data_IF_854907752271
#
_entry.id   IF_854907752271
#
_cell.length_a   1.000
_cell.length_b   1.000
_cell.length_c   1.000
_cell.angle_alpha   90.00
_cell.angle_beta   90.00
_cell.angle_gamma   90.00
#
_symmetry.space_group_name_H-M   'P 1'
#
loop_
_entity.id
_entity.type
_entity.pdbx_description
1 polymer ?
#
# COMPACT_ATOMS: atom_id res chain seq x y z
N UNK A 1 -1.52 11.01 -16.07
CA UNK A 1 -2.70 10.09 -15.44
C UNK A 1 -3.14 10.73 -14.20
N UNK A 2 -4.04 11.06 -14.08
CA UNK A 2 -4.42 11.47 -12.59
C UNK A 2 -4.39 10.69 -11.60
N UNK A 3 -4.10 11.42 -10.54
CA UNK A 3 -4.42 10.32 -8.99
C UNK A 3 -5.35 9.27 -9.11
N UNK A 4 -6.69 10.22 -8.78
CA UNK A 4 -7.70 8.91 -9.05
C UNK A 4 -7.67 7.85 -9.77
N UNK A 5 -6.92 7.92 -11.08
CA UNK A 5 -6.83 6.83 -12.08
C UNK A 5 -5.45 5.92 -11.98
N UNK A 6 -5.08 6.75 -11.18
CA UNK A 6 -3.18 5.79 -10.43
C UNK A 6 -4.44 4.76 -9.37
N UNK A 7 -4.76 5.55 -8.21
CA UNK A 7 -5.28 4.83 -7.53
C UNK A 7 -6.05 3.83 -7.62
N UNK A 8 -7.26 3.46 -9.05
CA UNK A 8 -7.75 2.64 -9.28
C UNK A 8 -7.21 1.57 -10.35
N UNK A 9 -5.97 1.92 -10.75
CA UNK A 9 -5.11 1.06 -11.25
C UNK A 9 -3.96 0.04 -10.48
N UNK A 10 -3.56 0.58 -9.47
CA UNK A 10 -3.36 -0.03 -8.37
C UNK A 10 -4.16 -1.21 -7.42
N UNK A 11 -5.33 -1.06 -7.11
CA UNK A 11 -6.22 -1.39 -7.01
C UNK A 11 -6.76 -2.77 -7.79
N UNK A 12 -6.55 -2.61 -9.10
CA UNK A 12 -7.14 -3.38 -10.56
C UNK A 12 -6.15 -4.54 -10.16
N UNK A 13 -4.44 -4.12 -10.14
CA UNK A 13 -3.55 -4.91 -10.34
C UNK A 13 -2.95 -5.58 -9.04
N UNK A 14 -3.78 -5.14 -7.77
CA UNK A 14 -3.54 -5.89 -6.08
C UNK A 14 -4.84 -7.18 -6.63
N UNK A 15 -5.97 -6.66 -7.11
CA UNK A 15 -7.04 -7.77 -7.17
C UNK A 15 -6.57 -8.45 -8.62
N UNK A 16 -5.59 -8.68 -9.47
CA UNK A 16 -5.09 -9.72 -10.34
C UNK A 16 -3.81 -10.35 -9.47
N UNK A 17 -3.53 -9.96 -8.76
CA UNK A 17 -2.04 -10.25 -7.77
C UNK A 17 -2.98 -11.31 -6.98
N UNK A 18 -3.86 -11.17 -6.45
CA UNK A 18 -5.09 -12.06 -5.90
C UNK A 18 -5.29 -13.26 -6.23
N UNK A 19 -5.63 -13.23 -7.57
CA UNK A 19 -6.40 -14.38 -8.51
C UNK A 19 -4.98 -14.79 -8.98
N UNK A 20 -4.26 -14.61 -9.51
CA UNK A 20 -2.58 -15.18 -9.82
C UNK A 20 -2.24 -15.78 -8.87
N UNK A 21 -2.20 -15.40 -7.41
CA UNK A 21 -1.49 -15.98 -6.61
C UNK A 21 -1.92 -17.30 -6.46
N UNK A 22 -3.33 -16.97 -6.38
CA UNK A 22 -4.69 -18.05 -5.82
C UNK A 22 -4.28 -19.14 -7.25
N UNK A 23 -4.11 -18.60 -8.22
CA UNK A 23 -3.94 -19.75 -9.66
C UNK A 23 -2.70 -20.91 -9.33
N UNK A 24 -1.92 -19.97 -9.15
CA UNK A 24 -0.34 -20.59 -8.87
C UNK A 24 0.09 -21.51 -7.46
N UNK A 25 -0.43 -21.39 -6.43
CA UNK A 25 -1.31 -21.89 -5.15
C UNK A 25 -1.74 -23.68 -5.55
N UNK A 26 -2.92 -23.12 -6.67
CA UNK A 26 -3.80 -24.41 -6.87
C UNK A 26 -3.29 -24.93 -7.59
N UNK A 27 -2.34 -24.60 -8.87
CA UNK A 27 -1.82 -25.26 -9.90
C UNK A 27 -0.49 -25.57 -9.06
N UNK A 28 0.04 -26.08 -7.85
CA UNK A 28 1.13 -26.38 -7.22
C UNK A 28 2.34 -25.56 -8.13
N UNK A 29 2.69 -24.34 -8.77
CA UNK A 29 3.53 -23.83 -8.84
C UNK A 29 4.21 -22.89 -7.90
N UNK A 30 5.18 -23.61 -7.34
CA UNK A 30 6.11 -23.06 -6.25
C UNK A 30 6.85 -21.88 -6.93
N UNK A 31 7.28 -21.80 -8.11
CA UNK A 31 8.18 -20.65 -8.91
C UNK A 31 7.22 -19.93 -8.90
N UNK A 32 6.33 -20.03 -9.62
CA UNK A 32 4.67 -18.86 -9.87
C UNK A 32 4.79 -18.31 -8.05
N UNK A 33 4.60 -18.60 -7.52
CA UNK A 33 4.28 -18.49 -5.71
C UNK A 33 5.49 -17.49 -5.54
N UNK A 34 6.55 -17.32 -5.85
CA UNK A 34 8.17 -16.97 -5.00
C UNK A 34 7.84 -15.54 -6.05
N UNK A 35 7.71 -15.75 -7.26
CA UNK A 35 7.91 -14.75 -7.95
C UNK A 35 6.49 -13.64 -7.98
N UNK A 36 5.10 -14.02 -7.63
CA UNK A 36 4.20 -13.37 -7.19
C UNK A 36 4.46 -12.90 -5.87
N UNK A 37 4.86 -13.84 -4.87
CA UNK A 37 5.12 -12.92 -3.41
C UNK A 37 5.80 -11.25 -3.39
N UNK A 38 7.45 -11.89 -4.42
CA UNK A 38 7.93 -11.17 -5.06
C UNK A 38 7.86 -9.50 -5.11
N UNK A 39 7.27 -9.95 -6.50
CA UNK A 39 6.10 -9.00 -6.91
C UNK A 39 5.30 -8.45 -6.46
N UNK A 40 4.41 -8.75 -5.15
CA UNK A 40 3.67 -8.57 -4.35
C UNK A 40 4.42 -6.91 -3.54
N UNK A 41 5.01 -7.94 -3.12
CA UNK A 41 6.22 -6.72 -2.04
C UNK A 41 6.89 -5.88 -2.96
N UNK A 42 7.25 -5.68 -4.30
CA UNK A 42 8.03 -4.43 -4.90
C UNK A 42 6.70 -3.95 -5.57
N UNK A 43 5.57 -4.16 -5.95
CA UNK A 43 4.52 -3.12 -5.95
C UNK A 43 3.70 -2.83 -4.88
N UNK A 44 3.65 -3.04 -3.92
CA UNK A 44 3.10 -2.23 -2.90
C UNK A 44 4.34 -1.35 -2.48
N UNK A 45 5.20 -1.52 -2.24
CA UNK A 45 6.32 -0.29 -2.01
C UNK A 45 5.93 1.05 -2.70
N UNK A 46 5.80 0.67 -4.34
CA UNK A 46 5.28 1.81 -5.15
C UNK A 46 4.00 2.02 -4.88
N UNK A 47 3.39 1.08 -4.56
CA UNK A 47 1.69 1.59 -4.72
C UNK A 47 1.54 2.60 -3.34
N UNK A 48 2.40 2.34 -2.00
CA UNK A 48 2.05 2.27 -0.95
C UNK A 48 1.75 4.37 -0.41
N UNK A 49 2.96 4.90 -1.31
CA UNK A 49 2.60 6.31 -1.38
C UNK A 49 1.61 7.39 -1.93
N UNK A 50 1.38 6.46 -3.00
CA UNK A 50 0.36 6.60 -3.83
C UNK A 50 -1.35 6.35 -3.14
N UNK A 51 -1.63 5.08 -2.88
CA UNK A 51 -2.75 4.77 -1.82
C UNK A 51 -2.45 5.36 -1.18
N UNK A 52 -1.70 5.40 0.05
CA UNK A 52 -2.09 6.01 1.64
C UNK A 52 -1.22 7.66 1.65
N UNK A 53 -1.33 8.36 0.40
CA UNK A 53 -0.83 9.68 0.56
C UNK A 53 -1.71 10.45 1.70
N UNK A 54 -2.95 9.99 1.22
CA UNK A 54 -4.07 10.70 2.39
C UNK A 54 -3.79 9.97 3.40
N UNK A 55 -3.73 9.07 3.97
CA UNK A 55 -3.39 9.16 5.23
C UNK A 55 -2.06 9.26 5.93
N UNK A 56 -1.15 8.93 5.28
CA UNK A 56 0.41 10.06 5.58
C UNK A 56 0.23 11.29 6.10
N UNK A 57 -0.35 11.94 5.40
CA UNK A 57 -0.41 13.62 5.20
C UNK A 57 -1.98 13.98 6.66
N UNK A 58 -2.79 12.88 6.83
CA UNK A 58 -3.55 13.00 8.20
C UNK A 58 -2.80 12.44 9.31
N UNK A 59 -1.58 11.11 9.30
CA UNK A 59 -1.24 10.70 10.70
C UNK A 59 -0.18 11.81 10.94
N UNK A 60 0.31 12.68 10.15
CA UNK A 60 1.41 14.00 10.03
C UNK A 60 0.87 14.90 10.78
N UNK A 61 -0.21 15.03 10.28
CA UNK A 61 -1.38 16.27 10.80
C UNK A 61 -1.12 16.67 12.46
N UNK A 62 -1.89 15.22 12.69
CA UNK A 62 -2.31 14.30 13.94
C UNK A 62 -1.19 14.11 15.19
N UNK A 63 0.12 13.89 14.63
CA UNK A 63 1.34 13.95 15.44
C UNK A 63 1.83 15.49 15.46
N UNK A 64 1.25 16.33 14.14
CA UNK A 64 1.65 18.04 14.92
C UNK A 64 1.10 18.50 15.75
N UNK A 65 -0.48 17.97 15.59
CA UNK A 65 -1.32 18.80 16.81
C UNK A 65 -1.42 17.82 18.32
N UNK A 66 -0.79 16.60 18.25
CA UNK A 66 -0.35 15.83 19.37
C UNK A 66 1.16 16.50 19.84
N UNK A 67 1.95 16.68 19.57
CA UNK A 67 3.58 17.68 19.94
C UNK A 67 3.58 19.18 20.59
N UNK A 68 2.01 19.96 19.89
CA UNK A 68 1.63 21.19 20.18
C UNK A 68 0.92 20.91 21.35
N UNK A 69 -0.08 20.34 21.67
CA UNK A 69 -1.12 19.87 22.94
C UNK A 69 0.21 19.60 24.53
N UNK A 70 1.26 18.65 23.46
CA UNK A 70 2.48 17.93 24.82
C UNK A 70 3.35 19.11 24.85
N UNK A 71 3.81 20.35 24.38
CA UNK A 71 4.45 21.34 24.34
C UNK A 71 3.56 22.22 25.25
N UNK A 72 2.49 22.31 25.06
CA UNK A 72 1.55 23.39 25.95
C UNK A 72 1.02 23.10 26.97
N UNK A 73 1.29 21.28 27.48
CA UNK A 73 0.80 21.03 28.68
C UNK A 73 2.46 20.59 29.72
N UNK A 74 3.60 21.43 28.64
CA UNK A 74 4.65 21.66 29.69
C UNK A 74 5.02 23.13 29.99
N UNK A 75 4.78 23.93 29.38
CA UNK A 75 4.33 25.26 30.17
C UNK A 75 3.31 25.50 31.55
#
# INVERSE_FOLDING_TARGET
>A
MSESMQKIMYHIILFVDVFLTFYAINTGNIIGCVVLIFFSITFSKEASPILLKNYYKRLEKRKLILNELLKKKRD
#
